data_IF_637170701830
#
_entry.id   IF_637170701830
#
_cell.length_a   1.000
_cell.length_b   1.000
_cell.length_c   1.000
_cell.angle_alpha   90.00
_cell.angle_beta   90.00
_cell.angle_gamma   90.00
#
_symmetry.space_group_name_H-M   'P 1'
#
loop_
_entity.id
_entity.type
_entity.pdbx_description
1 polymer ?
#
# COMPACT_ATOMS: atom_id res chain seq x y z
N UNK A 1 14.46 -21.65 1.83
CA UNK A 1 13.10 -21.57 1.21
C UNK A 1 12.86 -20.44 0.51
N UNK A 2 12.57 -20.07 -0.77
CA UNK A 2 11.69 -18.73 -0.32
C UNK A 2 10.73 -18.52 -0.17
N UNK A 3 10.42 -17.29 0.11
CA UNK A 3 8.40 -16.82 0.13
C UNK A 3 7.74 -16.59 -0.87
N UNK A 4 8.52 -16.66 -1.95
CA UNK A 4 7.62 -16.18 -3.23
C UNK A 4 8.28 -17.41 -4.13
N UNK A 5 7.12 -18.32 -4.75
CA UNK A 5 8.14 -18.71 -6.34
C UNK A 5 8.17 -18.39 -7.37
N UNK A 6 8.71 -18.97 -8.49
CA UNK A 6 9.40 -18.90 -9.42
C UNK A 6 8.35 -17.89 -11.10
N UNK A 7 7.19 -18.44 -10.38
CA UNK A 7 6.28 -18.08 -11.23
C UNK A 7 5.43 -17.00 -10.92
N UNK A 8 5.53 -16.33 -9.13
CA UNK A 8 5.21 -15.26 -8.93
C UNK A 8 5.78 -13.97 -9.67
N UNK A 9 7.10 -14.14 -9.26
CA UNK A 9 8.57 -13.56 -9.71
C UNK A 9 8.36 -13.26 -11.21
N UNK A 10 8.09 -14.30 -11.97
CA UNK A 10 8.14 -14.26 -13.81
C UNK A 10 7.04 -13.44 -13.67
N UNK A 11 5.56 -13.29 -13.06
CA UNK A 11 4.61 -12.74 -12.90
C UNK A 11 4.70 -10.99 -12.32
N UNK A 12 5.52 -11.20 -11.51
CA UNK A 12 5.71 -9.73 -10.95
C UNK A 12 6.34 -9.07 -12.23
N UNK A 13 7.52 -9.49 -12.19
CA UNK A 13 8.28 -8.86 -13.45
C UNK A 13 7.47 -8.44 -14.92
N UNK A 14 6.67 -9.13 -15.34
CA UNK A 14 5.74 -9.53 -16.50
C UNK A 14 4.53 -7.95 -16.44
N UNK A 15 4.13 -8.34 -15.37
CA UNK A 15 3.06 -7.01 -14.85
C UNK A 15 3.01 -5.99 -14.30
N UNK A 16 4.21 -6.39 -13.44
CA UNK A 16 4.36 -5.05 -12.52
C UNK A 16 3.54 -5.24 -11.03
N UNK A 17 2.99 -6.35 -11.17
CA UNK A 17 2.16 -6.27 -9.53
C UNK A 17 2.26 -7.79 -9.66
N UNK A 18 1.96 -8.46 -8.25
CA UNK A 18 1.89 -9.65 -7.96
C UNK A 18 0.70 -9.70 -6.41
N UNK A 19 -0.36 -10.92 -6.37
CA UNK A 19 -0.90 -10.73 -5.15
C UNK A 19 -0.21 -12.22 -4.87
N UNK A 20 0.48 -12.12 -3.44
CA UNK A 20 0.96 -13.40 -2.77
C UNK A 20 0.58 -13.55 -1.73
N UNK A 21 -0.32 -15.14 -1.81
CA UNK A 21 -1.37 -15.21 -0.72
C UNK A 21 0.21 -16.19 0.40
N UNK A 22 -1.23 -15.78 1.43
CA UNK A 22 -0.54 -16.60 2.58
C UNK A 22 0.66 -16.17 3.30
N UNK A 23 1.17 -15.00 2.99
CA UNK A 23 2.03 -14.31 3.88
C UNK A 23 2.17 -13.94 5.41
N UNK A 24 0.63 -13.72 5.91
CA UNK A 24 0.41 -13.62 6.90
C UNK A 24 -0.65 -14.49 7.13
N UNK A 25 -0.65 -14.77 8.75
CA UNK A 25 -1.56 -15.29 9.13
C UNK A 25 -2.79 -14.89 9.57
N UNK A 26 -3.96 -14.97 9.78
CA UNK A 26 -5.40 -14.19 9.86
C UNK A 26 -5.01 -13.95 11.64
N UNK A 27 -4.71 -14.08 12.74
CA UNK A 27 -4.44 -13.63 13.61
C UNK A 27 -3.11 -12.25 13.89
N UNK A 28 -2.25 -12.51 13.25
CA UNK A 28 -1.50 -11.12 12.73
C UNK A 28 -2.15 -10.03 12.20
N UNK A 29 -2.78 -10.45 10.84
CA UNK A 29 -3.77 -9.67 10.38
C UNK A 29 -4.78 -9.10 10.99
N UNK A 30 -5.02 -9.69 11.87
CA UNK A 30 -6.32 -9.00 13.16
C UNK A 30 -6.13 -8.36 14.04
N UNK A 31 -3.90 -8.85 14.45
CA UNK A 31 -3.52 -7.96 15.77
C UNK A 31 -3.39 -6.87 15.16
N UNK A 32 -2.46 -6.63 13.81
CA UNK A 32 -2.10 -5.71 13.46
C UNK A 32 -3.35 -4.70 12.94
N UNK A 33 -4.25 -5.34 12.58
CA UNK A 33 -5.54 -4.25 11.90
C UNK A 33 -6.24 -3.25 13.37
N UNK A 34 -6.15 -4.66 14.42
CA UNK A 34 -6.97 -3.81 15.91
C UNK A 34 -5.55 -2.43 16.59
N UNK A 35 -4.60 -2.58 16.17
CA UNK A 35 -3.45 -2.19 16.37
C UNK A 35 -3.36 -0.55 15.92
N UNK A 36 -3.52 -0.83 14.66
CA UNK A 36 -3.40 0.24 13.36
C UNK A 36 -4.60 1.61 13.32
N UNK A 37 -5.84 0.41 13.84
CA UNK A 37 -7.42 0.82 14.54
C UNK A 37 -6.89 2.21 15.49
N UNK A 38 -6.39 1.64 16.52
CA UNK A 38 -5.79 1.92 17.49
C UNK A 38 -4.99 2.97 17.60
N UNK A 39 -4.14 3.09 17.26
CA UNK A 39 -3.08 4.16 16.32
C UNK A 39 -3.86 5.08 15.35
N UNK A 40 -4.36 5.13 14.60
CA UNK A 40 -4.89 5.89 13.93
C UNK A 40 -6.55 6.28 15.04
N UNK A 41 -6.74 5.98 15.58
CA UNK A 41 -7.60 6.51 16.56
C UNK A 41 -7.29 7.86 17.61
N UNK A 42 -6.21 7.70 17.82
CA UNK A 42 -5.16 8.56 18.53
C UNK A 42 -4.68 9.84 18.35
N UNK A 43 -4.68 9.40 17.03
CA UNK A 43 -3.91 11.09 16.00
C UNK A 43 -4.88 11.26 15.49
N UNK A 44 -6.37 10.96 15.46
CA UNK A 44 -7.54 11.57 14.23
C UNK A 44 -8.26 12.49 15.64
N UNK A 45 -8.19 12.67 17.12
CA UNK A 45 -9.19 13.59 17.49
C UNK A 45 -9.02 15.07 17.08
N UNK A 46 -7.92 15.52 16.49
CA UNK A 46 -7.71 17.36 15.97
C UNK A 46 -8.59 17.44 14.50
N UNK A 47 -9.08 16.67 13.79
CA UNK A 47 -9.52 17.08 12.78
C UNK A 47 -11.50 16.52 12.22
N UNK A 48 -11.77 17.53 13.39
CA UNK A 48 -13.63 17.36 13.33
C UNK A 48 -13.92 17.81 11.60
N UNK A 49 -13.14 17.99 10.71
CA UNK A 49 -13.57 18.48 9.21
C UNK A 49 -14.68 17.54 8.72
N UNK A 50 -15.80 17.65 7.97
CA UNK A 50 -16.37 17.07 7.01
C UNK A 50 -16.06 16.78 5.82
N UNK A 51 -16.20 15.54 5.40
CA UNK A 51 -14.94 14.88 3.92
C UNK A 51 -15.38 16.45 2.62
N UNK A 52 -16.14 16.94 3.10
CA UNK A 52 -16.70 18.10 1.58
C UNK A 52 -15.71 19.22 1.69
N UNK A 53 -14.92 19.38 3.27
CA UNK A 53 -14.04 20.63 3.97
C UNK A 53 -12.61 20.23 3.82
N UNK A 54 -12.49 19.32 3.24
CA UNK A 54 -11.09 18.38 3.20
C UNK A 54 -10.48 18.47 1.74
N UNK A 55 -8.93 19.14 1.27
CA UNK A 55 -8.49 19.06 0.26
C UNK A 55 -8.83 17.74 -0.42
N UNK A 56 -8.60 18.54 -1.59
CA UNK A 56 -9.13 16.86 -2.53
C UNK A 56 -8.46 15.36 -2.46
N UNK A 57 -7.25 15.64 -2.08
CA UNK A 57 -6.50 14.51 -1.60
C UNK A 57 -7.08 13.73 -0.69
N UNK A 58 -7.46 14.33 0.51
CA UNK A 58 -7.98 14.02 1.69
C UNK A 58 -9.31 13.51 2.03
N UNK A 59 -9.71 14.10 1.04
CA UNK A 59 -11.43 13.73 0.63
C UNK A 59 -10.98 12.26 0.22
N UNK A 60 -10.13 11.97 -0.83
CA UNK A 60 -10.02 10.22 -1.33
C UNK A 60 -9.67 9.35 0.22
N UNK A 61 -8.70 9.54 1.35
CA UNK A 61 -8.66 8.48 2.28
C UNK A 61 -8.02 9.40 2.98
N UNK A 62 -8.34 9.11 3.96
CA UNK A 62 -7.20 9.44 5.85
C UNK A 62 -6.04 8.44 5.80
N UNK A 63 -4.59 9.16 6.09
CA UNK A 63 -3.58 8.70 5.82
C UNK A 63 -2.80 8.92 6.82
N UNK A 64 -2.02 8.12 7.48
CA UNK A 64 -1.28 7.99 8.70
C UNK A 64 0.22 7.64 8.22
N UNK A 65 1.08 8.00 8.51
CA UNK A 65 2.37 7.41 7.65
C UNK A 65 2.98 7.42 9.15
N UNK A 66 4.02 6.56 9.54
CA UNK A 66 4.78 5.90 10.13
C UNK A 66 4.42 5.84 11.84
N UNK A 67 3.15 5.38 11.65
CA UNK A 67 2.35 4.93 12.85
C UNK A 67 3.70 3.79 13.71
N UNK A 68 4.64 3.06 13.31
CA UNK A 68 5.32 2.39 13.32
C UNK A 68 5.96 2.96 14.32
N UNK A 69 6.37 4.37 14.65
CA UNK A 69 7.55 4.70 15.37
C UNK A 69 7.14 4.90 16.57
N UNK A 70 5.74 5.34 17.14
CA UNK A 70 4.95 5.04 18.14
C UNK A 70 4.36 4.19 18.78
N UNK A 71 4.05 3.19 17.69
CA UNK A 71 2.92 1.90 17.99
C UNK A 71 3.94 0.74 17.80
N UNK A 72 4.12 0.29 18.54
CA UNK A 72 5.05 -1.04 19.16
C UNK A 72 3.95 -2.28 18.10
N UNK A 73 2.87 -2.33 18.07
CA UNK A 73 1.71 -3.78 17.62
C UNK A 73 1.57 -3.55 15.89
N UNK A 74 2.18 -1.89 15.44
CA UNK A 74 2.34 -1.67 14.80
C UNK A 74 3.35 -1.97 14.02
N UNK A 75 4.61 -1.78 14.83
CA UNK A 75 6.18 -1.89 14.43
C UNK A 75 6.04 -3.50 13.99
N UNK A 76 5.17 -4.21 14.42
CA UNK A 76 5.16 -5.71 14.33
C UNK A 76 4.74 -6.06 13.10
N UNK A 77 4.01 -5.74 12.81
CA UNK A 77 3.31 -5.77 11.57
C UNK A 77 4.40 -5.23 10.21
N UNK A 78 4.78 -3.58 10.47
CA UNK A 78 5.27 -3.39 9.83
C UNK A 78 7.01 -3.88 9.21
N UNK A 79 7.31 -4.07 10.21
CA UNK A 79 8.67 -5.08 10.36
C UNK A 79 8.83 -6.76 10.30
N UNK A 80 7.48 -7.10 9.84
CA UNK A 80 7.28 -8.54 9.52
C UNK A 80 8.10 -8.92 8.71
N UNK A 81 8.84 -9.43 9.08
CA UNK A 81 9.87 -10.45 8.14
C UNK A 81 9.81 -11.12 6.87
N UNK A 82 8.71 -11.72 6.82
CA UNK A 82 8.07 -12.48 5.48
C UNK A 82 7.40 -11.59 4.56
N UNK A 83 6.67 -10.15 5.07
CA UNK A 83 6.31 -9.08 4.43
C UNK A 83 7.25 -8.56 4.06
N UNK A 84 8.64 -8.15 4.33
CA UNK A 84 10.12 -8.03 4.08
C UNK A 84 10.59 -8.38 3.13
N UNK A 85 10.49 -9.99 3.50
CA UNK A 85 11.14 -10.97 2.15
C UNK A 85 10.46 -11.00 0.96
N UNK A 86 9.55 -11.35 0.49
CA UNK A 86 8.45 -11.11 -0.70
C UNK A 86 9.04 -10.25 -1.18
N UNK A 87 8.92 -8.81 -1.07
CA UNK A 87 9.44 -8.04 -2.24
C UNK A 87 10.50 -7.93 -2.76
N UNK A 88 11.50 -8.03 -0.90
CA UNK A 88 12.82 -8.20 -1.89
C UNK A 88 13.21 -9.79 -3.39
N UNK A 89 13.00 -10.96 -2.80
CA UNK A 89 12.35 -11.47 -3.76
C UNK A 89 12.15 -11.19 -5.05
N UNK A 90 10.89 -10.72 -4.86
CA UNK A 90 10.09 -10.08 -6.11
C UNK A 90 11.35 -9.19 -7.09
N UNK A 91 11.94 -8.51 -6.39
CA UNK A 91 13.14 -7.24 -6.68
C UNK A 91 14.08 -8.00 -7.01
N UNK A 92 14.80 -9.19 -6.86
CA UNK A 92 16.10 -9.35 -6.78
C UNK A 92 16.48 -8.91 -5.73
N UNK A 93 16.54 -8.22 -4.84
CA UNK A 93 17.46 -7.31 -3.92
C UNK A 93 17.70 -8.21 -2.47
N UNK A 94 18.71 -8.24 -2.40
CA UNK A 94 19.50 -8.70 -1.01
C UNK A 94 18.95 -8.00 0.35
N UNK A 95 18.33 -6.66 0.30
CA UNK A 95 17.77 -6.04 1.49
C UNK A 95 17.29 -5.22 1.29
N UNK A 96 16.01 -4.59 1.87
CA UNK A 96 15.03 -3.65 1.15
C UNK A 96 15.45 -2.55 2.62
N UNK A 97 15.39 -1.21 2.38
CA UNK A 97 15.52 -0.54 3.62
C UNK A 97 13.64 0.50 3.54
N UNK A 98 12.88 0.09 4.58
CA UNK A 98 11.64 0.81 4.67
C UNK A 98 11.80 2.31 4.42
N UNK A 99 11.22 3.11 3.35
CA UNK A 99 11.07 4.45 3.60
C UNK A 99 9.78 4.79 4.19
N UNK A 100 9.10 4.34 4.15
CA UNK A 100 7.82 4.75 5.51
C UNK A 100 6.83 3.46 5.18
N UNK A 101 5.75 3.84 6.34
CA UNK A 101 4.63 2.41 6.57
C UNK A 101 3.86 3.96 6.01
N UNK A 102 2.82 3.29 5.71
CA UNK A 102 1.26 4.58 5.54
C UNK A 102 -0.13 3.76 5.93
N UNK A 103 -1.06 3.93 6.96
CA UNK A 103 -2.09 3.55 7.31
C UNK A 103 -3.52 4.04 6.30
N UNK A 104 -4.06 3.83 5.44
CA UNK A 104 -4.74 4.34 4.43
C UNK A 104 -6.62 3.79 5.18
N UNK A 105 -6.87 4.63 5.52
CA UNK A 105 -9.01 4.52 5.81
C UNK A 105 -9.65 5.24 4.73
N UNK A 106 -10.67 4.53 3.94
CA UNK A 106 -11.40 4.83 3.70
C UNK A 106 -12.80 5.11 4.13
N UNK A 107 -12.84 6.59 4.53
CA UNK A 107 -13.96 7.29 4.83
C UNK A 107 -15.17 6.96 4.41
N UNK A 108 -16.89 6.66 4.40
CA UNK A 108 -17.92 6.53 4.11
C UNK A 108 -18.39 8.17 3.54
N UNK A 109 -18.56 7.54 2.36
CA UNK A 109 -18.47 9.03 1.09
C UNK A 109 -16.89 9.55 0.98
N UNK A 110 -16.34 8.66 1.00
CA UNK A 110 -14.88 9.43 0.67
C UNK A 110 -14.78 9.23 -0.66
N UNK A 111 -14.22 10.08 -1.74
CA UNK A 111 -13.58 10.14 -3.17
C UNK A 111 -13.06 8.78 -3.66
N UNK A 112 -13.04 8.57 -4.85
CA UNK A 112 -12.04 7.78 -5.58
C UNK A 112 -10.83 8.02 -5.36
N UNK A 113 -9.74 7.65 -5.41
CA UNK A 113 -8.31 7.95 -5.06
C UNK A 113 -8.21 7.40 -7.12
N UNK A 114 -7.40 8.86 -7.57
CA UNK A 114 -7.10 9.12 -8.74
C UNK A 114 -5.91 8.05 -9.25
N UNK A 115 -5.88 7.31 -10.05
CA UNK A 115 -4.82 7.33 -10.83
C UNK A 115 -3.20 7.72 -10.85
N UNK A 116 -2.19 7.17 -10.55
CA UNK A 116 -0.99 7.61 -9.88
C UNK A 116 0.19 7.09 -9.95
N UNK A 117 1.30 7.28 -9.73
CA UNK A 117 2.11 7.30 -9.37
C UNK A 117 2.69 6.88 -8.38
N UNK A 118 3.68 6.25 -7.50
CA UNK A 118 4.28 6.91 -6.17
C UNK A 118 5.62 7.76 -6.30
N UNK A 119 6.11 6.82 -7.24
CA UNK A 119 8.03 7.30 -7.34
C UNK A 119 7.76 9.09 -7.94
N UNK A 120 7.19 9.36 -8.32
CA UNK A 120 7.38 11.09 -8.44
C UNK A 120 6.89 11.91 -7.27
N UNK A 121 6.35 11.58 -6.27
CA UNK A 121 6.27 12.27 -4.89
C UNK A 121 7.40 11.60 -3.77
N UNK A 122 8.15 10.38 -4.35
CA UNK A 122 9.19 10.68 -2.95
C UNK A 122 10.67 10.94 -3.64
N UNK A 123 11.26 11.68 -2.75
CA UNK A 123 12.46 12.41 -2.94
C UNK A 123 13.73 11.84 -2.74
N UNK A 124 13.64 10.26 -3.50
CA UNK A 124 14.61 9.39 -3.81
C UNK A 124 15.07 9.23 -5.74
N UNK A 125 16.20 8.92 -5.19
CA UNK A 125 16.22 8.79 -6.74
C UNK A 125 16.15 7.51 -7.22
N UNK A 126 16.42 6.78 -6.09
CA UNK A 126 16.24 5.39 -6.64
C UNK A 126 14.80 4.81 -7.39
N UNK A 127 15.06 4.07 -8.12
CA UNK A 127 13.64 3.54 -9.08
C UNK A 127 13.55 2.30 -8.85
N UNK A 128 14.55 1.55 -8.27
CA UNK A 128 14.22 0.05 -8.11
C UNK A 128 13.05 0.10 -6.51
N UNK A 129 12.31 0.64 -6.92
CA UNK A 129 10.87 1.04 -5.44
C UNK A 129 9.69 -0.49 -5.58
N UNK A 130 9.46 -0.81 -4.64
CA UNK A 130 8.25 -1.54 -4.41
C UNK A 130 6.96 -1.24 -3.14
N UNK A 131 6.07 -1.05 -3.33
CA UNK A 131 5.03 -1.25 -2.49
C UNK A 131 4.65 -2.36 -2.07
N UNK A 132 4.26 -2.79 -0.43
CA UNK A 132 3.21 -3.88 -0.45
C UNK A 132 2.28 -3.21 0.44
N UNK A 133 1.24 -3.75 -0.28
CA UNK A 133 -0.22 -2.84 -0.15
C UNK A 133 -0.82 -4.34 0.85
N UNK A 134 -1.16 -3.90 2.21
CA UNK A 134 -1.62 -5.16 3.12
C UNK A 134 -3.34 -4.95 3.37
N UNK A 135 -4.37 -5.96 2.78
CA UNK A 135 -5.43 -5.34 3.51
C UNK A 135 -5.76 -5.95 4.84
N UNK A 136 -5.71 -5.58 5.75
CA UNK A 136 -6.03 -6.00 7.37
C UNK A 136 -7.79 -5.97 7.59
N UNK A 137 -8.83 -5.69 6.67
CA UNK A 137 -9.97 -6.04 6.70
C UNK A 137 -10.16 -6.60 5.21
N UNK A 138 -10.93 -7.68 4.90
CA UNK A 138 -11.53 -8.11 4.18
C UNK A 138 -11.53 -6.99 2.75
N UNK A 139 -11.08 -7.11 1.93
CA UNK A 139 -10.82 -6.30 0.16
C UNK A 139 -11.67 -7.28 -0.64
N UNK A 140 -12.65 -6.22 -0.98
CA UNK A 140 -13.29 -6.56 -2.48
C UNK A 140 -13.37 -5.39 -3.29
N UNK A 141 -13.44 -5.42 -4.77
CA UNK A 141 -14.18 -4.51 -5.25
C UNK A 141 -15.34 -3.61 -4.56
N UNK A 142 -16.14 -4.01 -4.61
CA UNK A 142 -17.17 -3.36 -3.86
C UNK A 142 -17.26 -2.33 -2.91
N UNK A 143 -15.72 -2.69 -1.95
CA UNK A 143 -15.37 -2.18 -0.50
C UNK A 143 -14.91 -0.40 -0.75
N UNK A 144 -14.61 -0.39 -2.17
CA UNK A 144 -13.67 1.06 -2.66
C UNK A 144 -11.70 0.41 -2.88
N UNK A 145 -11.63 -0.85 -2.67
CA UNK A 145 -10.29 -0.87 -2.23
C UNK A 145 -9.72 -1.03 -4.11
N UNK A 146 -8.89 0.03 -4.39
CA UNK A 146 -8.48 0.06 -5.70
C UNK A 146 -6.98 -1.26 -5.44
N UNK A 147 -7.31 -2.06 -6.78
CA UNK A 147 -5.92 -2.30 -6.73
C UNK A 147 -4.98 -1.20 -7.32
N UNK A 148 -3.73 -1.54 -6.08
CA UNK A 148 -2.95 -0.53 -7.22
C UNK A 148 -1.79 -1.28 -8.10
N UNK A 149 -2.07 -0.58 -8.93
CA UNK A 149 -0.98 -1.63 -10.49
C UNK A 149 -0.08 -0.43 -10.60
N UNK A 150 1.55 -0.45 -10.04
CA UNK A 150 2.26 -0.03 -10.74
C UNK A 150 2.84 -0.93 -11.47
N UNK A 151 2.99 -0.18 -12.89
CA UNK A 151 3.63 -1.08 -14.03
C UNK A 151 5.34 -1.10 -13.78
N UNK A 152 5.83 -1.76 -14.40
CA UNK A 152 7.42 -1.82 -14.13
C UNK A 152 7.62 -0.60 -14.94
N UNK A 153 9.37 0.13 -14.50
CA UNK A 153 9.61 1.55 -14.84
C UNK A 153 8.94 1.36 -16.24
N UNK A 154 8.57 2.61 -16.82
CA UNK A 154 8.05 2.82 -18.32
C UNK A 154 8.97 3.66 -18.37
N UNK A 155 9.32 4.01 -19.68
CA UNK A 155 10.36 5.24 -19.84
C UNK A 155 9.29 6.64 -19.12
N UNK A 156 10.35 7.85 -18.65
CA UNK A 156 9.61 9.13 -18.38
C UNK A 156 8.95 10.24 -18.84
N UNK A 157 8.64 10.13 -20.33
CA UNK A 157 7.37 10.09 -21.37
C UNK A 157 6.16 9.69 -21.52
N UNK A 158 5.55 8.11 -20.41
CA UNK A 158 3.75 7.85 -20.49
C UNK A 158 2.96 8.36 -19.46
N UNK A 159 2.22 9.22 -20.04
CA UNK A 159 1.26 9.97 -18.80
C UNK A 159 0.37 8.16 -19.19
N UNK A 160 -0.71 8.60 -17.86
CA UNK A 160 -1.64 7.75 -17.40
C UNK A 160 -2.17 8.06 -18.69
N UNK A 161 -2.53 7.11 -19.73
CA UNK A 161 -4.01 7.18 -20.93
C UNK A 161 -4.95 6.91 -20.13
N UNK A 162 -5.69 7.79 -20.68
CA UNK A 162 -7.33 7.25 -19.64
C UNK A 162 -7.58 6.16 -20.39
N UNK A 163 -7.24 5.57 -21.47
CA UNK A 163 -7.55 4.18 -21.33
C UNK A 163 -7.21 2.95 -20.12
N UNK A 164 -6.36 3.33 -19.48
CA UNK A 164 -5.70 2.52 -18.50
C UNK A 164 -6.26 2.82 -17.44
N UNK A 165 -6.96 4.23 -16.89
CA UNK A 165 -7.53 4.36 -15.99
C UNK A 165 -9.11 4.06 -15.98
N UNK A 166 -9.41 3.06 -16.36
CA UNK A 166 -10.59 2.03 -16.76
C UNK A 166 -10.47 1.01 -16.09
N UNK A 167 -9.14 0.37 -16.28
CA UNK A 167 -8.81 -0.95 -15.46
C UNK A 167 -8.13 -1.18 -14.21
N UNK A 168 -7.87 0.56 -13.74
CA UNK A 168 -7.65 0.71 -12.83
C UNK A 168 -9.22 1.02 -11.95
N UNK A 169 -10.29 0.96 -12.39
CA UNK A 169 -11.77 1.42 -11.88
C UNK A 169 -12.99 0.42 -11.28
N UNK A 170 -12.14 -0.71 -11.93
CA UNK A 170 -13.41 -2.09 -12.35
C UNK A 170 -12.77 -3.17 -10.35
#
# INVERSE_FOLDING_TARGET
MGCVSSELVEQFQRDGFVVVPGLSAAEELIRGGAACDAAVAARKPHDSRVVSEKSRYEQSFVQFVNLWEDHPEVRALTFNTRIAQAPAELIGAQALRLWHDQALYKEAGARQTDCHRDQPDWPIAETNTITAWIPLEGSTVGSGDDLIVEPPPLPTSMSCSRKHASQCLR
#
